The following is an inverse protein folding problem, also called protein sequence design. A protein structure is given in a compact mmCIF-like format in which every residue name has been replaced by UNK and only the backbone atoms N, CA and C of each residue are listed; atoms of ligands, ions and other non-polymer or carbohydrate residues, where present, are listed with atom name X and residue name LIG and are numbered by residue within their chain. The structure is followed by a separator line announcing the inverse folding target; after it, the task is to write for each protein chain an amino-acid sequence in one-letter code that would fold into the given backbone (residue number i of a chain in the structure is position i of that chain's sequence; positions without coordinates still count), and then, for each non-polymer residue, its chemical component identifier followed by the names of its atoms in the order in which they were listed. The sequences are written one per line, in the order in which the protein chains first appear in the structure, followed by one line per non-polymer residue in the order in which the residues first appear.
data_IF_035958498658
#
_entry.id   IF_035958498658
#
_cell.length_a   1.000
_cell.length_b   1.000
_cell.length_c   1.000
_cell.angle_alpha   90.00
_cell.angle_beta   90.00
_cell.angle_gamma   90.00
#
_symmetry.space_group_name_H-M   'P 1'
#
loop_
_entity.id
_entity.type
_entity.pdbx_description
1 polymer ?
#
# COMPACT_ATOMS: atom_id res chain seq x y z
N UNK A 1 -1.80 18.89 -2.88
CA UNK A 1 -1.58 17.20 -2.39
C UNK A 1 -2.66 16.66 -1.22
N UNK A 2 -2.85 15.56 -1.47
CA UNK A 2 -3.98 15.02 -0.56
C UNK A 2 -3.42 13.68 0.37
N UNK A 3 -3.56 13.69 1.36
CA UNK A 3 -3.16 12.20 2.25
C UNK A 3 -5.14 11.11 2.45
N UNK A 4 -4.43 10.14 2.23
CA UNK A 4 -5.18 9.09 3.02
C UNK A 4 -4.32 8.43 3.67
N UNK A 5 -5.55 7.05 4.67
CA UNK A 5 -4.75 6.99 5.39
C UNK A 5 -6.01 5.50 6.05
N UNK A 6 -5.37 3.92 5.97
CA UNK A 6 -5.84 3.09 5.93
C UNK A 6 -5.04 2.34 7.01
N UNK A 7 -5.76 0.79 7.76
CA UNK A 7 -5.63 -0.09 8.57
C UNK A 7 -6.16 -1.10 7.42
N UNK A 8 -4.73 -2.32 7.26
CA UNK A 8 -5.27 -3.05 6.44
C UNK A 8 -3.77 -4.32 6.92
N UNK A 9 -4.59 -5.68 6.70
CA UNK A 9 -3.49 -6.94 7.31
C UNK A 9 -2.47 -7.16 6.41
N UNK A 10 -1.07 -7.64 6.84
CA UNK A 10 0.23 -7.97 5.86
C UNK A 10 -0.33 -9.00 5.20
N UNK A 11 -1.21 -9.94 5.25
CA UNK A 11 -1.32 -11.42 5.06
C UNK A 11 -2.70 -11.91 4.68
N UNK A 12 -3.07 -12.87 4.31
CA UNK A 12 -4.80 -13.48 4.24
C UNK A 12 -5.21 -13.90 5.68
N UNK A 13 -6.25 -13.24 5.63
CA UNK A 13 -6.60 -13.53 7.20
C UNK A 13 -6.77 -14.54 7.59
N UNK A 14 -7.16 -15.72 6.51
CA UNK A 14 -7.46 -17.07 7.20
C UNK A 14 -6.52 -18.09 7.21
N UNK A 15 -4.60 -17.02 7.19
CA UNK A 15 -3.81 -18.07 7.28
C UNK A 15 -3.24 -17.67 9.09
N UNK A 16 -3.04 -19.03 10.02
CA UNK A 16 -2.68 -19.12 10.77
C UNK A 16 -1.38 -17.91 11.27
N UNK A 17 -1.71 -17.48 12.75
CA UNK A 17 -0.41 -16.76 13.79
C UNK A 17 -0.71 -14.99 13.58
N UNK A 18 -1.49 -14.22 12.03
CA UNK A 18 -1.21 -13.03 11.79
C UNK A 18 -2.43 -11.88 12.66
N UNK A 19 -2.79 -11.74 13.46
CA UNK A 19 -3.58 -10.72 14.31
C UNK A 19 -2.74 -9.56 13.82
N UNK A 20 -1.66 -8.89 12.66
CA UNK A 20 -1.19 -8.46 13.10
C UNK A 20 -1.97 -6.68 11.51
N UNK A 21 -1.96 -5.77 11.85
CA UNK A 21 -2.20 -4.76 11.30
C UNK A 21 -1.29 -3.41 10.97
N UNK A 22 -1.13 -3.42 9.91
CA UNK A 22 -0.92 -1.94 9.08
C UNK A 22 -1.20 -0.86 9.41
N UNK A 23 -0.73 0.24 9.79
CA UNK A 23 -1.17 1.81 8.97
C UNK A 23 -0.32 1.93 7.98
N UNK A 24 -1.26 2.43 7.27
CA UNK A 24 -0.69 2.93 6.01
C UNK A 24 -1.15 4.39 5.55
N UNK A 25 -0.24 5.11 5.19
CA UNK A 25 -0.43 6.59 5.10
C UNK A 25 -0.08 6.97 3.02
N UNK A 26 -0.48 7.36 2.33
CA UNK A 26 0.13 7.69 1.08
C UNK A 26 -0.39 9.07 0.87
N UNK A 27 0.68 9.76 0.72
CA UNK A 27 0.68 11.20 -0.24
C UNK A 27 0.95 11.42 -1.78
N UNK A 28 -0.15 12.02 -2.32
CA UNK A 28 -0.08 12.26 -3.21
C UNK A 28 -0.75 13.60 -3.95
N UNK A 29 -0.15 13.93 -5.37
CA UNK A 29 -0.98 14.94 -5.89
C UNK A 29 -2.21 14.75 -6.31
N UNK A 30 -3.29 16.39 -6.14
CA UNK A 30 -4.31 15.98 -6.18
C UNK A 30 -5.06 15.85 -7.73
N UNK A 31 -4.19 16.42 -8.14
CA UNK A 31 -4.21 17.11 -9.97
C UNK A 31 -4.04 16.12 -10.97
N UNK A 32 -2.65 15.33 -10.74
CA UNK A 32 -2.64 14.61 -11.43
C UNK A 32 -2.15 12.94 -10.94
N UNK A 33 -2.67 12.44 -9.82
CA UNK A 33 -2.13 11.25 -9.08
C UNK A 33 -1.12 10.90 -9.09
N UNK A 34 0.11 11.56 -8.83
CA UNK A 34 1.78 11.59 -8.74
C UNK A 34 1.54 11.13 -7.30
N UNK A 35 2.32 9.80 -6.96
CA UNK A 35 2.86 9.63 -5.59
C UNK A 35 3.78 10.49 -5.15
N UNK A 36 3.86 11.10 -3.63
CA UNK A 36 4.68 11.96 -3.44
C UNK A 36 5.19 11.38 -2.13
N UNK A 37 4.79 10.02 -1.52
CA UNK A 37 5.37 9.55 -0.28
C UNK A 37 4.21 8.79 0.24
N UNK A 38 4.98 7.90 1.45
CA UNK A 38 4.20 7.11 2.21
C UNK A 38 4.47 7.06 3.57
N UNK A 39 4.08 6.37 4.37
CA UNK A 39 4.37 5.94 5.68
C UNK A 39 3.64 4.56 6.04
N UNK A 40 4.58 3.99 6.65
CA UNK A 40 3.62 2.71 6.64
C UNK A 40 4.50 2.15 8.59
N UNK A 41 3.39 1.48 9.65
CA UNK A 41 3.74 1.33 10.54
C UNK A 41 2.75 -0.48 11.26
N UNK A 42 3.44 -0.69 11.70
CA UNK A 42 2.97 -2.35 12.16
C UNK A 42 3.73 -3.11 12.46
N UNK A 43 3.71 -4.37 13.69
CA UNK A 43 4.65 -5.17 13.80
C UNK A 43 5.27 -6.07 12.52
N UNK A 44 4.55 -6.76 11.52
CA UNK A 44 5.23 -7.60 10.30
C UNK A 44 4.65 -6.92 8.91
N UNK A 45 5.93 -7.22 8.06
CA UNK A 45 5.69 -7.02 6.67
C UNK A 45 5.69 -5.68 6.51
N UNK A 46 6.39 -4.65 6.79
CA UNK A 46 6.62 -2.99 6.84
C UNK A 46 7.44 -2.73 5.52
N UNK A 47 8.80 -3.44 5.74
CA UNK A 47 9.98 -3.80 5.45
C UNK A 47 9.68 -3.87 4.01
N UNK A 48 8.74 -4.74 3.66
CA UNK A 48 7.88 -5.19 2.23
C UNK A 48 7.53 -4.21 1.40
N UNK A 49 6.71 -3.35 2.25
CA UNK A 49 5.84 -2.13 1.53
C UNK A 49 6.80 -0.95 1.12
N UNK A 50 7.87 -0.82 1.98
CA UNK A 50 8.90 0.16 2.01
C UNK A 50 9.54 0.18 0.92
N UNK A 51 9.87 -0.75 0.57
CA UNK A 51 10.60 -1.12 -0.50
C UNK A 51 10.11 -0.73 -1.51
N UNK A 52 8.50 -1.59 -1.97
CA UNK A 52 7.44 -1.59 -2.74
C UNK A 52 7.43 -0.11 -3.40
N UNK A 53 7.49 0.87 -1.96
CA UNK A 53 7.01 2.54 -1.88
C UNK A 53 8.64 3.31 -2.52
N UNK A 54 9.01 2.77 -2.05
CA UNK A 54 10.68 3.56 -2.45
C UNK A 54 10.37 3.07 -4.26
N UNK A 55 10.51 2.07 -4.61
CA UNK A 55 10.53 1.60 -6.13
C UNK A 55 9.65 2.24 -6.73
N UNK A 56 8.67 2.32 -6.14
CA UNK A 56 7.14 3.00 -6.93
C UNK A 56 7.45 5.29 -7.29
N UNK A 57 8.11 5.65 -5.77
CA UNK A 57 8.76 6.69 -5.66
C UNK A 57 9.59 6.87 -6.58
N UNK A 58 10.94 5.86 -6.53
CA UNK A 58 12.07 6.26 -7.76
C UNK A 58 11.72 6.10 -9.38
N UNK A 59 10.64 5.39 -9.67
CA UNK A 59 9.83 5.41 -10.64
C UNK A 59 8.87 7.14 -11.03
N UNK A 60 8.70 7.46 -10.11
CA UNK A 60 7.61 8.90 -10.51
C UNK A 60 6.45 8.21 -10.26
N UNK A 61 5.96 7.13 -10.31
CA UNK A 61 4.75 5.96 -10.69
C UNK A 61 3.43 6.84 -9.75
N UNK A 62 2.37 7.36 -10.46
CA UNK A 62 0.88 7.40 -9.93
C UNK A 62 0.35 6.54 -8.65
N UNK A 63 -0.85 7.31 -8.26
CA UNK A 63 -1.01 6.28 -7.74
C UNK A 63 -2.16 5.17 -8.50
N UNK A 64 -2.56 5.37 -9.83
CA UNK A 64 -2.79 4.88 -10.42
C UNK A 64 -1.94 3.24 -11.00
N UNK A 65 -0.33 3.46 -11.23
CA UNK A 65 0.18 2.76 -11.07
C UNK A 65 0.70 1.79 -10.29
N UNK A 66 0.70 2.72 -8.60
CA UNK A 66 0.71 1.63 -7.26
C UNK A 66 -0.53 0.82 -7.74
N UNK A 67 -1.33 1.48 -7.71
CA UNK A 67 -2.59 0.52 -7.40
C UNK A 67 -2.50 -1.03 -8.66
N UNK A 68 -2.36 -0.57 -9.37
CA UNK A 68 -2.05 -1.90 -10.67
C UNK A 68 -1.21 -2.19 -10.64
N UNK A 69 0.32 -2.80 -10.10
CA UNK A 69 1.14 -3.07 -9.40
C UNK A 69 0.83 -4.83 -9.28
N UNK A 70 1.42 -5.72 -10.27
CA UNK A 70 1.26 -7.24 -9.78
C UNK A 70 2.76 -7.69 -8.74
N UNK A 71 1.81 -7.67 -7.51
CA UNK A 71 2.53 -8.03 -6.33
C UNK A 71 2.36 -9.40 -6.02
N UNK A 72 3.26 -10.33 -5.76
CA UNK A 72 3.27 -11.47 -4.95
C UNK A 72 2.21 -12.15 -3.95
N UNK A 73 1.54 -12.98 -4.05
CA UNK A 73 0.62 -13.05 -3.75
C UNK A 73 0.80 -14.42 -3.34
N UNK A 74 0.53 -14.73 -2.10
CA UNK A 74 0.47 -16.16 -1.41
C UNK A 74 0.06 -15.51 0.07
N UNK A 75 -0.70 -16.87 0.70
CA UNK A 75 -1.46 -16.95 1.83
C UNK A 75 -0.81 -16.33 3.05
N UNK A 76 0.38 -16.88 3.30
CA UNK A 76 1.77 -16.77 4.43
C UNK A 76 2.71 -15.01 3.96
N UNK A 77 2.30 -14.61 3.13
CA UNK A 77 3.53 -13.58 2.64
C UNK A 77 2.50 -12.19 2.18
N UNK A 78 0.91 -12.26 1.46
CA UNK A 78 0.47 -11.44 1.06
C UNK A 78 -1.36 -11.61 1.06
N UNK A 79 -2.16 -11.02 1.02
CA UNK A 79 -3.36 -10.68 0.64
C UNK A 79 -3.59 -10.88 -0.88
N UNK A 80 -4.59 -11.11 -1.62
CA UNK A 80 -5.14 -11.17 -2.57
C UNK A 80 -4.77 -9.48 -3.23
N UNK A 81 -5.04 -8.54 -2.47
CA UNK A 81 -4.97 -7.27 -2.94
C UNK A 81 -4.23 -7.02 -1.43
N UNK A 82 -2.64 -6.11 -2.10
CA UNK A 82 -1.46 -5.87 -1.25
C UNK A 82 -2.06 -4.61 -0.50
N UNK A 83 -1.80 -4.66 1.10
CA UNK A 83 -1.92 -3.64 1.54
C UNK A 83 -1.75 -1.86 1.34
N UNK A 84 -0.45 -1.70 0.03
CA UNK A 84 -0.50 -0.77 -0.43
C UNK A 84 -1.29 -0.37 -2.04
N UNK A 85 -1.80 -1.91 -2.40
CA UNK A 85 -3.05 -1.43 -3.34
C UNK A 85 -3.93 -0.95 -2.98
N UNK A 86 -4.29 -1.60 -1.37
CA UNK A 86 -5.45 -0.77 -0.37
C UNK A 86 -5.89 0.31 -0.64
N UNK A 87 -4.65 0.53 0.22
CA UNK A 87 -4.34 2.34 0.14
C UNK A 87 -4.66 3.10 -0.86
N UNK A 88 -3.81 2.76 -2.61
CA UNK A 88 -4.20 3.19 -3.64
C UNK A 88 -5.33 3.55 -4.03
N UNK A 89 -6.27 2.43 -3.81
CA UNK A 89 -7.72 2.21 -4.41
C UNK A 89 -8.73 3.03 -3.49
N UNK A 90 -8.37 3.48 -2.30
CA UNK A 90 -8.86 4.68 -0.98
C UNK A 90 -8.36 5.67 -1.96
N UNK A 91 -7.29 5.88 -2.23
CA UNK A 91 -6.57 7.33 -2.52
C UNK A 91 -7.28 7.75 -4.01
N UNK A 92 -8.03 6.55 -5.10
CA UNK A 92 -8.45 6.80 -6.16
C UNK A 92 -10.41 7.46 -6.16
N UNK A 93 -10.34 7.33 -5.22
CA UNK A 93 -11.79 7.91 -4.80
C UNK A 93 -12.11 9.33 -4.40
N UNK A 94 -11.24 9.60 -3.52
CA UNK A 94 -10.39 11.00 -3.60
C UNK A 94 -10.18 12.02 -4.30
N UNK A 95 -11.72 12.20 -5.23
CA UNK A 95 -11.05 12.89 -6.49
C UNK A 95 -10.79 14.44 -6.35
#
# INVERSE_FOLDING_TARGET
YQTVSIKARPISHYYPWEDEVLTIRLHFNKDNHKLLGGQIAGGAGVDKRIDVLATALFHGMTIDDLQALDLAYAPPYNSVWDPLQQAATVAQREK
#
